data_IF_315688782388
#
_entry.id   IF_315688782388
#
_cell.length_a   1.000
_cell.length_b   1.000
_cell.length_c   1.000
_cell.angle_alpha   90.00
_cell.angle_beta   90.00
_cell.angle_gamma   90.00
#
_symmetry.space_group_name_H-M   'P 1'
#
loop_
_entity.id
_entity.type
_entity.pdbx_description
1 polymer ?
#
# COMPACT_ATOMS: atom_id res chain seq x y z
N UNK A 1 -5.15 -6.78 -16.94
CA UNK A 1 -6.64 -5.72 -17.39
C UNK A 1 -7.20 -6.73 -18.48
N UNK A 2 -8.68 -6.81 -17.97
CA UNK A 2 -9.39 -7.60 -19.10
C UNK A 2 -9.93 -6.85 -20.42
N UNK A 3 -10.70 -7.34 -20.99
CA UNK A 3 -11.60 -6.31 -22.51
C UNK A 3 -12.33 -5.90 -21.93
N UNK A 4 -12.86 -6.16 -20.76
CA UNK A 4 -13.99 -4.87 -19.75
C UNK A 4 -13.27 -3.87 -19.01
N UNK A 5 -11.95 -4.15 -18.76
CA UNK A 5 -11.29 -2.83 -18.34
C UNK A 5 -11.09 -2.99 -16.90
N UNK A 6 -11.54 -4.52 -16.53
CA UNK A 6 -11.25 -4.79 -14.85
C UNK A 6 -9.90 -5.69 -14.51
N UNK A 7 -9.30 -5.19 -13.67
CA UNK A 7 -8.04 -5.58 -12.97
C UNK A 7 -7.88 -6.39 -12.00
N UNK A 8 -6.99 -7.26 -12.32
CA UNK A 8 -7.14 -8.40 -11.53
C UNK A 8 -5.68 -8.58 -10.93
N UNK A 9 -5.03 -9.19 -10.00
CA UNK A 9 -4.03 -9.10 -9.71
C UNK A 9 -3.73 -11.06 -9.58
N UNK A 10 -2.80 -11.76 -10.15
CA UNK A 10 -2.80 -12.88 -9.89
C UNK A 10 -1.80 -13.66 -8.60
N UNK A 11 -2.81 -14.00 -7.99
CA UNK A 11 -2.39 -14.80 -6.60
C UNK A 11 -1.69 -16.26 -6.95
N UNK A 12 -1.95 -16.78 -7.63
CA UNK A 12 -1.14 -18.21 -8.17
C UNK A 12 -1.08 -18.40 -9.78
N UNK A 13 -0.11 -18.34 -10.57
CA UNK A 13 0.37 -18.70 -12.12
C UNK A 13 0.86 -20.06 -12.33
N UNK A 14 -0.21 -20.96 -12.02
CA UNK A 14 0.37 -22.59 -12.26
C UNK A 14 1.44 -22.87 -12.98
N UNK A 15 2.35 -22.45 -12.17
CA UNK A 15 4.14 -22.63 -12.73
C UNK A 15 4.85 -22.31 -13.88
N UNK A 16 4.27 -20.75 -13.35
CA UNK A 16 4.53 -19.64 -14.60
C UNK A 16 4.41 -19.72 -15.90
N UNK A 17 3.30 -21.07 -16.45
CA UNK A 17 3.20 -21.27 -17.66
C UNK A 17 1.67 -20.35 -18.00
N UNK A 18 2.03 -19.21 -19.26
CA UNK A 18 1.47 -17.97 -19.67
C UNK A 18 -0.51 -18.43 -19.49
N UNK A 19 -0.97 -17.79 -18.72
CA UNK A 19 -2.45 -17.98 -19.19
C UNK A 19 -2.67 -17.39 -20.43
N UNK A 20 -3.68 -18.87 -20.56
CA UNK A 20 -4.99 -18.65 -21.83
C UNK A 20 -6.16 -18.39 -21.49
N UNK A 21 -6.14 -17.75 -20.42
CA UNK A 21 -7.98 -17.64 -19.94
C UNK A 21 -8.04 -16.44 -19.71
N UNK A 22 -8.81 -15.34 -20.41
CA UNK A 22 -9.26 -13.82 -19.44
C UNK A 22 -10.17 -14.33 -18.56
N UNK A 23 -9.39 -13.38 -17.49
CA UNK A 23 -10.55 -13.57 -16.02
C UNK A 23 -11.48 -12.68 -16.30
N UNK A 24 -13.09 -13.39 -15.93
CA UNK A 24 -14.32 -12.58 -16.00
C UNK A 24 -14.51 -11.96 -14.73
N UNK A 25 -14.45 -13.10 -13.69
CA UNK A 25 -15.15 -12.30 -12.40
C UNK A 25 -15.50 -11.15 -11.67
N UNK A 26 -16.25 -10.75 -11.52
CA UNK A 26 -15.75 -8.94 -10.38
C UNK A 26 -16.14 -9.56 -8.95
N UNK A 27 -16.12 -10.93 -8.78
CA UNK A 27 -16.40 -11.47 -7.49
C UNK A 27 -15.26 -11.00 -6.23
N UNK A 28 -15.42 -10.71 -5.14
CA UNK A 28 -14.86 -10.05 -4.31
C UNK A 28 -13.65 -11.27 -3.64
N UNK A 29 -14.29 -12.69 -3.88
CA UNK A 29 -13.62 -13.69 -3.40
C UNK A 29 -12.38 -13.95 -4.78
N UNK A 30 -11.09 -14.94 -3.95
CA UNK A 30 -10.65 -15.37 -4.99
C UNK A 30 -10.74 -16.67 -5.75
N UNK A 31 -11.05 -16.56 -7.16
CA UNK A 31 -11.17 -17.43 -8.08
C UNK A 31 -10.21 -17.96 -9.17
N UNK A 32 -10.81 -19.19 -9.60
CA UNK A 32 -9.89 -19.76 -10.51
C UNK A 32 -10.40 -20.27 -11.53
N UNK A 33 -9.71 -19.92 -13.23
CA UNK A 33 -9.76 -19.93 -13.98
C UNK A 33 -9.78 -21.71 -14.74
N UNK A 34 -10.20 -21.76 -16.08
CA UNK A 34 -9.36 -23.19 -16.42
C UNK A 34 -8.00 -23.89 -16.80
N UNK A 35 -7.35 -22.46 -16.54
CA UNK A 35 -6.05 -22.49 -16.51
C UNK A 35 -5.48 -23.16 -15.31
N UNK A 36 -5.68 -23.08 -14.77
CA UNK A 36 -5.39 -23.18 -13.20
C UNK A 36 -4.92 -21.61 -12.76
N UNK A 37 -4.89 -20.65 -13.18
CA UNK A 37 -4.58 -19.28 -12.54
C UNK A 37 -5.27 -19.05 -11.55
N UNK A 38 -4.96 -18.63 -10.20
CA UNK A 38 -5.84 -17.51 -9.35
C UNK A 38 -6.08 -16.01 -9.35
N UNK A 39 -7.14 -15.66 -9.56
CA UNK A 39 -7.11 -14.09 -9.67
C UNK A 39 -7.93 -13.67 -8.66
N UNK A 40 -7.51 -12.59 -8.13
CA UNK A 40 -8.17 -11.01 -6.97
C UNK A 40 -8.47 -10.12 -7.87
N UNK A 41 -10.10 -10.05 -8.04
CA UNK A 41 -10.19 -8.84 -8.86
C UNK A 41 -10.20 -7.33 -7.89
N UNK A 42 -9.79 -6.30 -8.70
CA UNK A 42 -9.55 -5.29 -7.52
C UNK A 42 -10.35 -4.52 -8.14
N UNK A 43 -10.17 -3.83 -9.09
CA UNK A 43 -11.21 -2.79 -9.59
C UNK A 43 -11.54 -3.16 -10.90
N UNK A 44 -12.49 -2.06 -11.48
CA UNK A 44 -12.68 -1.52 -12.77
C UNK A 44 -12.47 -0.05 -13.27
N UNK A 45 -12.23 0.17 -14.30
CA UNK A 45 -11.84 1.36 -14.93
C UNK A 45 -13.06 1.76 -15.42
N UNK A 46 -13.46 3.42 -14.84
CA UNK A 46 -14.35 3.97 -15.86
C UNK A 46 -13.78 4.27 -16.97
N UNK A 47 -15.13 4.47 -18.43
CA UNK A 47 -14.59 5.16 -19.28
C UNK A 47 -13.80 6.67 -19.01
N UNK A 48 -14.13 7.02 -18.24
CA UNK A 48 -13.19 8.53 -18.16
C UNK A 48 -12.13 8.07 -17.57
N UNK A 49 -12.36 7.61 -16.82
CA UNK A 49 -10.50 7.20 -16.39
C UNK A 49 -9.81 6.34 -17.33
N UNK A 50 -9.85 5.65 -18.03
CA UNK A 50 -9.46 4.74 -19.40
C UNK A 50 -9.21 6.45 -19.99
N UNK A 51 -10.03 6.80 -20.57
CA UNK A 51 -9.78 8.09 -21.53
C UNK A 51 -8.48 9.00 -21.29
N UNK A 52 -8.89 9.51 -19.83
CA UNK A 52 -7.58 10.27 -19.13
C UNK A 52 -6.45 9.89 -18.56
N UNK A 53 -6.33 8.76 -18.31
CA UNK A 53 -5.20 8.20 -17.49
C UNK A 53 -4.62 7.03 -18.24
N UNK A 54 -5.24 6.09 -19.48
CA UNK A 54 -4.44 4.82 -18.92
C UNK A 54 -3.59 5.45 -20.76
N UNK A 55 -2.29 5.34 -20.82
CA UNK A 55 -1.51 4.80 -21.64
C UNK A 55 -0.97 3.59 -22.16
N UNK A 56 0.57 3.42 -22.46
CA UNK A 56 0.69 2.21 -23.21
C UNK A 56 1.81 1.95 -21.78
N UNK A 57 2.26 3.14 -21.42
CA UNK A 57 3.06 2.93 -19.84
C UNK A 57 2.33 2.58 -18.48
N UNK A 58 1.20 2.91 -18.66
CA UNK A 58 0.37 3.75 -17.35
C UNK A 58 -1.42 2.80 -17.40
N UNK A 59 -1.29 2.24 -16.07
CA UNK A 59 -2.40 2.43 -15.95
C UNK A 59 -3.20 3.33 -14.77
N UNK A 60 -4.24 3.43 -14.55
CA UNK A 60 -4.38 4.23 -13.31
C UNK A 60 -5.22 2.96 -12.00
N UNK A 61 -4.54 3.39 -11.15
CA UNK A 61 -5.04 3.05 -9.84
C UNK A 61 -6.10 3.15 -9.12
N UNK A 62 -7.04 2.81 -9.22
CA UNK A 62 -8.51 2.76 -8.13
C UNK A 62 -9.18 1.92 -7.25
N UNK A 63 -10.13 2.44 -6.12
CA UNK A 63 -9.93 1.65 -4.92
C UNK A 63 -11.82 1.10 -5.44
N UNK A 64 -11.89 -0.26 -5.34
CA UNK A 64 -13.48 -0.49 -5.29
C UNK A 64 -13.92 -0.82 -3.52
N UNK A 65 -14.48 -0.13 -3.39
CA UNK A 65 -15.26 -0.07 -1.91
C UNK A 65 -15.66 -1.67 -1.32
N UNK A 66 -16.30 -2.25 -1.90
CA UNK A 66 -16.86 -3.46 -1.96
C UNK A 66 -15.51 -4.66 -1.76
N UNK A 67 -14.48 -4.69 -2.62
CA UNK A 67 -13.17 -5.33 -2.46
C UNK A 67 -12.51 -4.93 -1.22
N UNK A 68 -12.47 -3.64 -0.91
CA UNK A 68 -12.00 -3.11 0.13
C UNK A 68 -12.76 -3.52 1.33
N UNK A 69 -13.87 -3.50 1.73
CA UNK A 69 -14.37 -4.00 2.61
C UNK A 69 -14.78 -5.61 3.08
N UNK A 70 -14.26 -6.39 1.65
CA UNK A 70 -14.29 -7.60 2.05
C UNK A 70 -12.76 -7.91 2.13
N UNK A 71 -11.41 -7.19 2.16
CA UNK A 71 -10.27 -8.02 2.64
C UNK A 71 -10.08 -8.20 4.39
N UNK A 72 -9.99 -9.21 4.53
CA UNK A 72 -9.53 -9.58 6.04
C UNK A 72 -8.04 -9.68 5.98
N UNK A 73 -7.60 -9.33 6.73
CA UNK A 73 -5.89 -9.06 7.40
C UNK A 73 -5.40 -10.59 7.61
N UNK A 74 -4.60 -10.89 7.05
CA UNK A 74 -3.65 -12.21 7.00
C UNK A 74 -4.94 -13.36 7.15
N UNK A 75 -5.57 -13.41 6.18
CA UNK A 75 -6.60 -14.94 5.61
C UNK A 75 -6.12 -14.97 4.43
N UNK A 76 -5.66 -16.37 4.43
CA UNK A 76 -4.53 -17.23 3.41
C UNK A 76 -5.27 -17.77 2.61
N UNK A 77 -4.74 -17.55 1.44
CA UNK A 77 -5.60 -17.70 0.01
C UNK A 77 -5.47 -18.82 -1.05
N UNK A 78 -3.51 -19.20 -0.44
CA UNK A 78 -3.53 -20.33 -1.23
C UNK A 78 -2.35 -20.37 -1.08
N UNK A 79 -1.86 -21.79 -1.22
CA UNK A 79 -0.70 -22.90 -0.71
C UNK A 79 -0.08 -23.57 -2.12
N UNK A 80 1.14 -23.20 -2.83
CA UNK A 80 1.86 -23.79 -3.57
C UNK A 80 2.95 -24.87 -2.99
N UNK A 81 2.29 -25.88 -3.57
CA UNK A 81 3.36 -27.18 -4.08
C UNK A 81 4.39 -26.76 -4.40
N UNK A 82 5.46 -26.87 -3.55
CA UNK A 82 6.65 -26.72 -3.98
C UNK A 82 7.76 -27.93 -4.11
N UNK A 83 7.59 -29.12 -3.18
CA UNK A 83 7.28 -30.82 -3.55
C UNK A 83 5.96 -31.34 -2.71
N UNK A 84 5.89 -32.34 -3.84
CA UNK A 84 4.48 -33.23 -3.22
C UNK A 84 5.28 -34.24 -2.37
N UNK A 85 6.37 -34.55 -1.76
CA UNK A 85 6.73 -35.68 -1.13
C UNK A 85 6.41 -36.96 -2.24
N UNK A 86 6.62 -37.66 -1.02
CA UNK A 86 6.38 -39.40 -1.56
C UNK A 86 5.73 -40.08 -0.40
N UNK A 87 5.33 -41.29 -0.18
CA UNK A 87 4.40 -42.33 0.20
C UNK A 87 3.15 -42.00 1.37
N UNK A 88 2.39 -40.73 0.61
CA UNK A 88 1.55 -40.87 1.21
C UNK A 88 0.32 -41.50 0.38
N UNK A 89 -1.11 -40.98 0.88
CA UNK A 89 -2.07 -42.37 0.46
C UNK A 89 -1.87 -42.93 -0.86
N UNK A 90 -2.28 -44.32 -1.06
CA UNK A 90 -1.85 -44.59 -2.44
C UNK A 90 -2.95 -44.30 -3.27
N UNK A 91 -3.94 -43.89 -3.14
CA UNK A 91 -5.01 -43.79 -4.11
C UNK A 91 -4.81 -42.78 -4.90
N UNK A 92 -4.81 -42.65 -6.11
CA UNK A 92 -4.83 -41.37 -6.64
C UNK A 92 -6.29 -40.49 -6.58
N UNK A 93 -5.97 -39.22 -6.33
CA UNK A 93 -7.51 -38.47 -6.30
C UNK A 93 -8.25 -38.29 -4.62
N UNK A 94 -7.28 -38.93 -3.84
CA UNK A 94 -7.68 -38.64 -2.28
C UNK A 94 -7.34 -37.74 -1.40
N UNK A 95 -8.02 -37.28 -0.92
CA UNK A 95 -7.76 -36.11 -0.24
C UNK A 95 -7.81 -36.47 1.28
N UNK A 96 -6.61 -35.19 1.72
CA UNK A 96 -6.55 -35.30 3.05
C UNK A 96 -6.97 -34.18 3.43
N UNK A 97 -7.83 -34.06 4.65
CA UNK A 97 -8.74 -33.04 4.89
C UNK A 97 -8.12 -32.44 6.24
N UNK A 98 -9.11 -30.96 6.26
CA UNK A 98 -8.10 -30.68 8.22
C UNK A 98 -6.95 -30.46 8.23
N UNK A 99 -6.31 -30.66 7.42
CA UNK A 99 -4.93 -29.74 8.18
C UNK A 99 -4.53 -28.46 8.72
N UNK A 100 -4.42 -28.59 9.28
CA UNK A 100 -4.41 -27.38 10.83
C UNK A 100 -2.79 -26.36 9.98
N UNK A 101 -3.09 -25.21 9.34
CA UNK A 101 -2.05 -24.10 9.29
C UNK A 101 -1.35 -23.30 10.39
N UNK A 102 -0.38 -23.36 10.46
CA UNK A 102 0.10 -23.27 11.94
C UNK A 102 0.63 -21.44 11.37
N UNK A 103 0.89 -20.73 12.31
CA UNK A 103 1.29 -19.67 13.00
C UNK A 103 1.07 -18.74 13.91
N UNK A 104 1.12 -17.58 13.55
CA UNK A 104 0.63 -16.90 14.19
C UNK A 104 -0.51 -15.94 14.27
N UNK A 105 -1.61 -16.15 13.19
CA UNK A 105 -2.94 -16.53 12.88
C UNK A 105 -3.87 -17.25 13.89
N UNK A 106 -4.91 -17.77 13.35
CA UNK A 106 -5.39 -18.54 13.68
C UNK A 106 -6.98 -18.78 12.82
N UNK A 107 -7.14 -20.31 13.20
CA UNK A 107 -8.31 -21.17 12.39
C UNK A 107 -7.88 -21.32 10.82
N UNK A 108 -7.11 -21.09 10.65
CA UNK A 108 -6.44 -21.83 9.42
C UNK A 108 -6.17 -23.05 8.67
N UNK A 109 -7.15 -23.78 8.06
CA UNK A 109 -7.13 -24.37 7.37
C UNK A 109 -7.13 -25.23 6.18
N UNK A 110 -6.44 -26.49 5.66
CA UNK A 110 -5.83 -27.02 4.41
C UNK A 110 -6.19 -28.58 4.10
N UNK A 111 -6.85 -28.88 3.08
CA UNK A 111 -6.90 -29.78 2.50
C UNK A 111 -5.88 -29.97 1.52
N UNK A 112 -5.12 -31.32 1.05
CA UNK A 112 -4.14 -31.71 0.15
C UNK A 112 -4.81 -32.62 -1.00
N UNK A 113 -5.08 -32.62 -2.24
CA UNK A 113 -4.63 -33.88 -2.96
C UNK A 113 -3.73 -34.59 -2.89
N UNK A 114 -4.05 -36.23 -3.56
CA UNK A 114 -3.15 -37.11 -3.79
C UNK A 114 -3.05 -37.38 -4.92
N UNK A 115 -1.51 -37.08 -5.92
CA UNK A 115 -1.60 -38.50 -7.11
C UNK A 115 -0.37 -39.14 -6.93
N UNK A 116 -0.52 -40.54 -7.32
CA UNK A 116 0.40 -41.39 -7.32
C UNK A 116 1.46 -41.10 -6.44
N UNK A 117 0.90 -41.35 -5.17
CA UNK A 117 1.42 -40.96 -3.53
C UNK A 117 2.34 -39.65 -3.48
N UNK A 118 1.86 -38.78 -4.05
CA UNK A 118 2.95 -37.55 -3.90
C UNK A 118 1.09 -36.45 -3.74
N UNK A 119 1.78 -35.39 -3.15
CA UNK A 119 0.65 -34.41 -2.81
C UNK A 119 0.95 -33.85 -4.51
N UNK A 120 -0.59 -33.40 -4.77
CA UNK A 120 -0.52 -32.89 -6.59
C UNK A 120 -0.99 -31.82 -6.24
N UNK A 121 -1.91 -31.12 -5.22
CA UNK A 121 -2.85 -30.14 -4.93
C UNK A 121 -2.54 -29.73 -3.27
N UNK A 122 -2.37 -28.15 -3.62
CA UNK A 122 -2.92 -27.94 -2.01
C UNK A 122 -4.38 -26.68 -1.97
N UNK A 123 -5.24 -26.80 -0.93
CA UNK A 123 -6.15 -25.71 -0.85
C UNK A 123 -6.44 -25.42 0.38
N UNK A 124 -6.63 -24.20 0.62
CA UNK A 124 -7.00 -23.16 1.91
C UNK A 124 -9.16 -23.81 1.69
N UNK A 125 -8.81 -24.47 2.85
CA UNK A 125 -10.44 -24.83 3.02
C UNK A 125 -10.98 -23.38 4.08
N UNK A 126 -10.01 -23.03 5.15
CA UNK A 126 -10.28 -22.17 5.59
C UNK A 126 -9.49 -20.85 5.58
N UNK A 127 -9.95 -20.33 5.38
CA UNK A 127 -8.80 -18.95 5.44
C UNK A 127 -8.08 -18.29 6.72
N UNK A 128 -8.76 -18.45 7.77
CA UNK A 128 -8.06 -18.44 9.03
C UNK A 128 -8.20 -16.73 9.13
N UNK A 129 -7.97 -15.62 10.39
CA UNK A 129 -7.09 -14.50 10.03
C UNK A 129 -6.03 -13.86 11.07
N UNK A 130 -5.90 -13.27 10.84
CA UNK A 130 -4.78 -12.26 11.61
C UNK A 130 -2.92 -13.05 11.59
N UNK A 131 -2.59 -13.84 10.13
CA UNK A 131 -1.63 -14.29 9.91
C UNK A 131 -0.54 -13.49 9.23
N UNK A 132 0.66 -13.30 9.93
CA UNK A 132 1.82 -12.80 9.12
C UNK A 132 3.00 -13.48 8.46
N UNK A 133 2.92 -14.59 8.98
CA UNK A 133 3.40 -16.36 8.91
C UNK A 133 2.75 -16.90 8.79
N UNK A 134 2.84 -18.08 8.20
CA UNK A 134 1.85 -19.57 7.85
C UNK A 134 2.67 -20.93 7.47
N UNK A 135 2.68 -21.39 8.56
CA UNK A 135 3.60 -22.90 7.91
C UNK A 135 2.32 -23.99 7.88
N UNK A 136 2.67 -25.40 7.19
CA UNK A 136 1.98 -26.61 7.38
C UNK A 136 3.40 -27.69 7.60
N UNK A 137 3.73 -28.19 8.89
CA UNK A 137 4.47 -29.09 9.40
C UNK A 137 4.35 -30.47 8.74
N UNK A 138 2.71 -31.16 8.65
CA UNK A 138 2.51 -32.17 8.50
C UNK A 138 1.39 -32.37 7.38
N UNK A 139 1.44 -32.57 6.33
CA UNK A 139 0.55 -32.68 5.17
C UNK A 139 -0.81 -33.88 5.72
N UNK A 140 -0.44 -34.77 6.58
CA UNK A 140 -0.92 -35.74 7.36
C UNK A 140 -1.08 -37.36 6.80
N UNK A 141 -1.34 -38.30 6.90
CA UNK A 141 -1.13 -39.86 6.34
C UNK A 141 -0.04 -40.30 6.51
N UNK A 142 0.87 -41.31 5.96
CA UNK A 142 1.85 -41.75 6.20
C UNK A 142 2.86 -41.27 5.29
N UNK A 143 2.80 -39.99 4.56
CA UNK A 143 4.11 -39.80 4.02
C UNK A 143 4.60 -38.81 4.34
N UNK A 144 6.17 -38.59 3.22
CA UNK A 144 7.08 -37.50 3.76
C UNK A 144 7.76 -36.67 3.07
N UNK A 145 7.85 -36.10 3.10
CA UNK A 145 9.15 -35.02 2.06
C UNK A 145 8.27 -33.96 1.46
N UNK A 146 7.10 -33.60 1.64
CA UNK A 146 6.43 -32.51 1.26
C UNK A 146 6.79 -31.33 1.46
N UNK A 147 6.97 -30.06 0.93
CA UNK A 147 6.90 -28.79 1.15
C UNK A 147 5.71 -27.66 0.18
N UNK A 148 5.37 -27.56 1.05
CA UNK A 148 4.55 -26.55 0.78
C UNK A 148 4.37 -25.38 1.61
N UNK A 149 4.56 -24.27 0.34
CA UNK A 149 4.26 -23.22 1.01
C UNK A 149 3.09 -22.19 1.18
N UNK A 150 2.90 -21.29 2.18
CA UNK A 150 1.42 -20.77 2.77
C UNK A 150 2.03 -19.59 1.93
N UNK A 151 0.99 -19.28 1.14
CA UNK A 151 1.13 -17.69 0.91
C UNK A 151 0.65 -16.61 1.16
N UNK A 152 1.24 -15.73 2.15
CA UNK A 152 0.64 -14.80 3.32
C UNK A 152 0.18 -13.51 2.00
N UNK A 153 -1.19 -13.24 2.61
CA UNK A 153 -1.80 -11.64 1.60
C UNK A 153 -0.82 -10.75 2.50
N UNK A 154 -1.00 -9.45 1.32
CA UNK A 154 -0.33 -8.53 1.94
C UNK A 154 -1.29 -7.72 3.71
N UNK A 155 -0.48 -6.75 4.23
CA UNK A 155 -1.44 -5.94 5.16
C UNK A 155 -2.55 -5.48 5.56
N UNK A 156 -3.64 -6.03 5.90
CA UNK A 156 -4.90 -5.67 5.68
C UNK A 156 -5.76 -6.60 4.36
N UNK A 157 -5.07 -7.92 4.20
CA UNK A 157 -5.56 -9.09 3.05
C UNK A 157 -5.51 -8.42 1.58
N UNK A 158 -5.70 -9.13 0.70
CA UNK A 158 -5.82 -8.67 -0.72
C UNK A 158 -6.78 -8.18 -0.87
N UNK A 159 -6.87 -6.45 -1.37
CA UNK A 159 -7.42 -5.71 -2.04
C UNK A 159 -7.29 -4.73 -0.98
N UNK A 160 -7.55 -4.90 0.10
CA UNK A 160 -7.18 -3.71 1.08
C UNK A 160 -6.83 -2.10 0.87
N UNK A 161 -5.71 -2.40 0.21
CA UNK A 161 -5.04 -1.22 -0.58
C UNK A 161 -4.31 -1.34 -1.55
N UNK A 162 -5.29 -1.40 -3.02
CA UNK A 162 -4.88 -1.40 -4.43
C UNK A 162 -3.58 -0.86 -5.07
N UNK A 163 -3.48 0.81 -4.33
CA UNK A 163 -2.11 1.06 -4.77
C UNK A 163 -0.90 0.68 -4.15
N UNK A 164 -0.70 0.15 -3.06
CA UNK A 164 0.43 -0.57 -2.45
C UNK A 164 0.26 -1.75 -3.56
N UNK A 165 -0.85 -2.47 -3.36
CA UNK A 165 -0.61 -4.26 -3.66
C UNK A 165 -0.48 -4.35 -5.38
N UNK A 166 -0.71 -3.24 -6.10
CA UNK A 166 -0.39 -2.89 -7.44
C UNK A 166 0.62 -1.94 -8.05
N UNK A 167 1.81 -1.46 -6.81
CA UNK A 167 2.62 -0.59 -6.97
C UNK A 167 2.21 0.65 -7.63
N UNK A 168 1.17 1.45 -7.46
CA UNK A 168 0.52 2.23 -7.92
C UNK A 168 1.68 3.54 -6.98
N UNK A 169 2.77 3.89 -7.73
CA UNK A 169 3.72 4.88 -7.08
C UNK A 169 3.77 6.24 -7.95
N UNK A 170 3.19 6.31 -9.28
CA UNK A 170 3.11 7.31 -9.64
C UNK A 170 1.74 8.45 -10.16
N UNK A 171 1.71 8.95 -10.32
CA UNK A 171 0.86 9.97 -10.35
C UNK A 171 0.82 10.99 -11.69
N UNK A 172 -0.37 10.99 -12.20
CA UNK A 172 -0.73 11.12 -13.65
C UNK A 172 -1.99 12.30 -13.54
N UNK A 173 -1.77 13.12 -14.26
CA UNK A 173 -2.17 14.54 -14.13
C UNK A 173 -2.93 14.74 -15.43
N UNK A 174 -3.92 14.77 -16.00
CA UNK A 174 -4.51 15.00 -17.43
C UNK A 174 -5.30 16.29 -17.08
N UNK A 175 -5.35 17.19 -17.86
CA UNK A 175 -5.64 18.61 -18.09
C UNK A 175 -5.75 18.85 -19.61
N UNK A 176 -7.22 19.41 -19.84
CA UNK A 176 -7.44 19.73 -21.66
C UNK A 176 -7.38 21.16 -21.31
N UNK A 177 -6.74 21.64 -21.79
CA UNK A 177 -6.60 23.17 -21.79
C UNK A 177 -7.50 24.19 -23.18
N UNK A 178 -8.07 24.66 -22.67
CA UNK A 178 -9.24 25.01 -23.31
C UNK A 178 -8.82 26.28 -23.60
N UNK A 179 -8.79 27.17 -25.14
CA UNK A 179 -8.74 28.61 -25.56
C UNK A 179 -9.28 28.38 -27.04
N UNK A 180 -9.44 29.65 -27.60
CA UNK A 180 -9.69 30.41 -28.07
C UNK A 180 -8.32 30.76 -29.21
N UNK A 181 -8.14 30.33 -30.04
CA UNK A 181 -6.65 31.09 -30.67
C UNK A 181 -6.37 32.74 -30.81
N UNK A 182 -5.90 33.10 -30.96
CA UNK A 182 -5.76 34.44 -30.33
C UNK A 182 -6.31 35.32 -29.68
N UNK A 183 -7.14 34.73 -28.71
CA UNK A 183 -8.47 35.71 -27.54
C UNK A 183 -8.24 34.91 -26.38
N UNK A 184 -7.39 33.99 -25.87
CA UNK A 184 -7.50 33.23 -24.69
C UNK A 184 -5.44 33.64 -24.16
N UNK A 185 -5.62 33.30 -23.02
CA UNK A 185 -4.02 33.33 -22.28
C UNK A 185 -3.39 32.21 -22.97
N UNK A 186 -3.69 31.14 -23.79
CA UNK A 186 -3.29 30.27 -24.59
C UNK A 186 -2.86 30.34 -25.93
N UNK A 187 -1.64 31.05 -26.17
CA UNK A 187 -1.12 32.03 -27.34
C UNK A 187 -0.30 30.81 -28.12
N UNK A 188 -0.92 30.22 -29.43
CA UNK A 188 0.14 29.49 -30.42
C UNK A 188 1.12 30.19 -30.45
N UNK A 189 2.44 31.02 -29.67
CA UNK A 189 3.80 31.56 -29.73
C UNK A 189 3.91 30.81 -28.26
N UNK A 190 3.20 30.53 -27.65
CA UNK A 190 3.56 30.00 -26.17
C UNK A 190 4.66 28.57 -26.07
N UNK A 191 5.62 28.31 -25.46
CA UNK A 191 6.56 26.90 -25.59
C UNK A 191 5.33 26.56 -23.57
N UNK A 192 4.51 25.74 -24.30
CA UNK A 192 3.86 25.48 -22.58
C UNK A 192 5.09 24.25 -22.14
N UNK A 193 5.60 24.88 -21.43
CA UNK A 193 6.27 23.93 -20.54
C UNK A 193 5.29 23.60 -18.78
N UNK A 194 5.27 21.76 -18.44
CA UNK A 194 4.64 21.67 -17.95
C UNK A 194 4.50 21.80 -16.49
N UNK A 195 4.91 23.38 -16.32
CA UNK A 195 5.02 23.78 -14.34
C UNK A 195 3.92 24.94 -14.50
N UNK A 196 2.92 24.29 -13.82
CA UNK A 196 1.94 24.56 -13.48
C UNK A 196 1.70 25.35 -11.81
N UNK A 197 1.66 26.64 -11.73
CA UNK A 197 0.83 26.80 -10.59
C UNK A 197 -0.02 27.10 -10.17
N UNK A 198 -0.82 26.29 -9.45
CA UNK A 198 -2.30 26.43 -8.71
C UNK A 198 -2.59 27.25 -7.80
N UNK A 199 -3.33 28.22 -8.48
CA UNK A 199 -3.38 29.30 -7.21
C UNK A 199 -4.90 28.93 -6.70
N UNK A 200 -4.86 29.37 -5.13
CA UNK A 200 -6.07 29.16 -4.51
C UNK A 200 -6.95 27.62 -4.50
N UNK A 201 -5.99 26.43 -4.34
CA UNK A 201 -6.12 24.81 -4.06
C UNK A 201 -7.34 24.49 -3.52
N UNK A 202 -8.64 24.06 -3.60
CA UNK A 202 -9.08 23.49 -2.55
C UNK A 202 -8.55 22.14 -1.99
N UNK A 203 -9.09 21.99 -0.45
CA UNK A 203 -9.40 21.10 0.60
C UNK A 203 -9.69 20.30 -0.54
N UNK A 204 -9.34 18.62 -1.03
CA UNK A 204 -9.76 17.34 -1.52
C UNK A 204 -11.26 17.24 -0.95
N UNK A 205 -12.36 17.52 -2.05
CA UNK A 205 -13.61 16.81 -1.38
C UNK A 205 -14.47 18.03 -0.85
N UNK A 206 -13.41 19.07 -0.52
CA UNK A 206 -14.44 20.77 -0.35
C UNK A 206 -14.13 21.84 -1.18
N UNK A 207 -15.21 22.60 -0.69
CA UNK A 207 -14.65 24.41 -1.29
C UNK A 207 -13.75 25.09 -0.64
N UNK A 208 -13.54 24.80 0.23
CA UNK A 208 -12.65 25.22 1.00
C UNK A 208 -11.30 25.73 0.54
N UNK A 209 -10.51 26.81 0.35
CA UNK A 209 -9.13 26.96 0.03
C UNK A 209 -8.61 26.41 0.61
N UNK A 210 -7.48 25.70 0.26
CA UNK A 210 -6.44 25.00 1.45
C UNK A 210 -5.36 26.03 2.22
N UNK A 211 -5.10 26.17 2.80
CA UNK A 211 -3.95 26.94 3.64
C UNK A 211 -2.42 26.23 3.35
N UNK A 212 -1.67 27.13 3.53
CA UNK A 212 -0.17 27.22 3.07
C UNK A 212 0.31 25.68 4.42
N UNK A 213 -0.42 25.54 5.24
CA UNK A 213 0.09 24.22 6.47
C UNK A 213 -1.24 22.94 5.57
N UNK A 214 -2.07 23.31 4.90
CA UNK A 214 -2.70 22.39 4.89
C UNK A 214 -2.24 21.72 3.42
N UNK A 215 -1.88 21.96 2.54
CA UNK A 215 -1.10 21.88 0.74
C UNK A 215 0.52 21.74 0.83
N UNK A 216 1.01 21.72 2.21
CA UNK A 216 2.72 21.45 1.38
C UNK A 216 3.19 19.64 1.67
N UNK A 217 4.13 19.33 1.31
CA UNK A 217 4.49 17.73 0.83
C UNK A 217 5.14 17.19 2.13
N UNK A 218 5.51 18.59 3.20
CA UNK A 218 6.21 18.81 4.33
C UNK A 218 5.50 18.58 5.66
N UNK A 219 5.73 18.04 6.75
CA UNK A 219 5.58 17.87 8.09
C UNK A 219 6.00 19.31 8.36
N UNK A 220 4.08 19.83 9.41
CA UNK A 220 5.17 20.88 9.69
C UNK A 220 4.45 21.14 11.25
N UNK A 221 5.05 21.52 12.03
CA UNK A 221 5.14 22.14 13.76
C UNK A 221 5.15 23.15 14.03
N UNK A 222 4.38 23.38 14.91
CA UNK A 222 4.87 24.76 15.32
C UNK A 222 4.80 25.10 16.89
N UNK A 223 5.84 25.61 17.54
CA UNK A 223 6.50 25.97 18.65
C UNK A 223 6.06 27.33 18.72
N UNK A 224 5.68 27.10 20.39
CA UNK A 224 5.70 28.11 21.64
C UNK A 224 6.97 28.81 21.67
N UNK A 225 7.97 28.50 21.88
CA UNK A 225 9.17 28.84 22.15
C UNK A 225 10.02 27.95 21.55
N UNK A 226 11.70 28.31 20.57
CA UNK A 226 12.97 27.28 20.74
C UNK A 226 13.83 27.62 21.14
N UNK A 227 14.75 26.93 21.84
CA UNK A 227 15.75 27.05 22.37
C UNK A 227 16.91 26.88 21.41
N UNK A 228 17.49 27.68 20.99
CA UNK A 228 18.40 27.45 19.33
C UNK A 228 18.17 27.64 18.09
N UNK A 229 18.31 27.39 17.07
CA UNK A 229 17.58 27.67 16.08
C UNK A 229 17.97 26.29 14.54
N UNK A 230 16.75 25.84 14.12
CA UNK A 230 17.10 24.90 13.46
C UNK A 230 18.43 24.74 12.19
N UNK A 231 18.55 24.21 11.31
CA UNK A 231 19.44 24.36 10.56
C UNK A 231 18.80 23.33 9.28
N UNK A 232 18.80 24.17 8.00
CA UNK A 232 18.88 22.75 7.26
C UNK A 232 19.19 21.92 7.02
N UNK A 233 18.73 20.67 6.22
CA UNK A 233 19.37 19.49 5.60
C UNK A 233 19.65 18.87 7.35
N UNK A 234 19.73 19.45 8.21
CA UNK A 234 19.94 18.48 9.69
C UNK A 234 19.03 17.29 9.79
N UNK A 235 19.33 16.40 10.87
CA UNK A 235 18.74 15.29 11.22
C UNK A 235 17.95 15.86 12.24
N UNK A 236 16.49 15.89 12.78
CA UNK A 236 15.37 15.93 13.97
C UNK A 236 15.41 14.65 14.50
N UNK A 237 15.21 14.72 15.74
CA UNK A 237 14.83 13.44 16.26
C UNK A 237 13.64 13.77 17.76
N UNK A 238 12.80 12.91 17.65
CA UNK A 238 12.09 12.86 19.16
C UNK A 238 12.25 12.03 19.96
N UNK A 239 12.93 11.73 20.89
CA UNK A 239 13.97 10.73 21.17
C UNK A 239 12.08 9.74 22.28
N UNK A 240 11.57 10.33 22.58
CA UNK A 240 10.16 9.81 23.41
C UNK A 240 9.18 9.21 22.55
N UNK A 241 9.37 9.23 20.88
CA UNK A 241 8.63 8.13 19.95
C UNK A 241 9.57 7.46 19.71
N UNK A 242 10.86 7.91 19.17
CA UNK A 242 11.59 7.21 18.11
C UNK A 242 11.67 7.73 16.32
N UNK A 243 10.94 8.92 16.64
CA UNK A 243 11.06 9.52 15.37
C UNK A 243 11.43 10.29 15.02
N UNK A 244 12.26 10.06 13.36
CA UNK A 244 13.42 11.20 13.35
C UNK A 244 12.92 11.61 11.88
N UNK A 245 13.11 12.64 11.29
CA UNK A 245 12.75 13.29 10.42
C UNK A 245 14.23 14.06 9.83
N UNK A 246 14.19 14.84 8.56
CA UNK A 246 14.82 15.72 8.36
C UNK A 246 14.43 17.43 8.23
N UNK A 247 15.02 17.86 8.61
CA UNK A 247 14.72 19.83 8.45
C UNK A 247 15.01 20.31 6.75
N UNK A 248 13.59 20.70 6.29
CA UNK A 248 13.43 21.57 4.91
C UNK A 248 13.98 23.19 5.31
N UNK A 249 12.99 23.40 5.83
CA UNK A 249 12.99 24.95 6.28
C UNK A 249 12.63 25.06 7.97
N UNK A 250 12.90 25.92 8.89
CA UNK A 250 13.08 26.69 9.96
C UNK A 250 12.26 28.30 9.88
N UNK A 251 10.88 28.34 10.00
CA UNK A 251 10.80 29.67 10.20
C UNK A 251 11.00 30.23 11.53
N UNK A 252 11.73 31.32 11.57
CA UNK A 252 12.03 31.49 12.66
C UNK A 252 10.89 32.77 13.69
N UNK A 253 10.60 33.48 12.52
CA UNK A 253 9.74 34.34 12.83
C UNK A 253 8.06 34.14 13.19
N UNK A 254 7.62 33.03 12.68
CA UNK A 254 6.53 32.25 13.17
C UNK A 254 6.79 30.79 14.03
N UNK A 255 7.63 30.38 14.09
CA UNK A 255 8.31 29.21 15.08
C UNK A 255 8.31 28.06 14.40
N UNK A 256 7.74 27.65 12.87
CA UNK A 256 7.48 26.78 11.95
C UNK A 256 8.45 26.13 11.71
N UNK A 257 8.36 24.37 12.19
CA UNK A 257 9.24 23.77 11.62
C UNK A 257 8.84 23.23 10.32
N UNK A 258 9.51 22.89 9.20
CA UNK A 258 8.89 22.07 8.27
C UNK A 258 9.92 21.20 7.92
N UNK A 259 9.43 20.01 8.05
CA UNK A 259 10.62 18.98 7.75
C UNK A 259 10.31 17.53 7.05
N UNK A 260 10.80 16.15 6.51
CA UNK A 260 10.26 15.27 6.05
C UNK A 260 10.77 14.31 6.76
N UNK A 261 10.16 13.27 6.70
CA UNK A 261 10.73 11.78 7.37
C UNK A 261 10.86 11.10 6.01
N UNK A 262 12.30 10.51 6.29
CA UNK A 262 12.76 9.24 5.05
C UNK A 262 12.38 7.91 5.94
N UNK A 263 12.06 6.82 5.22
CA UNK A 263 11.89 5.52 5.61
C UNK A 263 13.27 5.25 5.22
N UNK A 264 14.72 5.31 6.62
CA UNK A 264 15.74 4.15 6.48
C UNK A 264 15.47 2.61 7.07
N UNK A 265 15.79 1.74 6.85
CA UNK A 265 15.94 0.57 7.81
C UNK A 265 16.62 0.75 9.24
N UNK A 266 15.79 0.46 9.99
CA UNK A 266 16.22 0.60 11.60
C UNK A 266 16.60 2.48 12.30
N UNK A 267 15.71 2.58 11.43
CA UNK A 267 15.99 4.43 12.02
C UNK A 267 14.62 5.13 11.89
N UNK A 268 14.17 5.46 12.93
CA UNK A 268 12.78 5.98 13.02
C UNK A 268 11.57 5.51 12.72
N UNK A 269 12.06 3.90 12.29
CA UNK A 269 10.71 2.87 12.65
C UNK A 269 10.61 1.89 13.36
N UNK A 270 9.52 1.41 13.37
CA UNK A 270 8.61 0.89 14.30
C UNK A 270 9.25 -0.80 14.07
N UNK A 271 8.78 -1.81 14.97
CA UNK A 271 8.95 -3.24 14.59
C UNK A 271 8.32 -4.03 13.46
N UNK A 272 7.85 -2.86 12.77
CA UNK A 272 7.15 -3.66 11.86
C UNK A 272 7.66 -3.11 10.11
N UNK A 273 8.67 -2.24 10.55
CA UNK A 273 9.05 -1.08 9.63
C UNK A 273 8.37 0.00 8.94
N UNK A 274 7.08 0.33 9.89
CA UNK A 274 6.29 1.80 9.47
C UNK A 274 7.46 3.19 10.32
N UNK A 275 7.02 3.89 9.61
CA UNK A 275 7.29 5.20 10.20
C UNK A 275 7.10 5.57 11.60
N UNK A 276 7.74 5.60 12.67
CA UNK A 276 7.41 6.03 13.75
C UNK A 276 7.46 7.97 13.20
N UNK A 277 5.83 8.05 14.11
CA UNK A 277 5.52 9.75 14.02
C UNK A 277 6.00 10.68 15.19
N UNK A 278 6.15 11.56 14.71
CA UNK A 278 5.89 12.26 15.23
C UNK A 278 4.81 12.78 16.37
N UNK A 279 4.96 12.87 17.50
CA UNK A 279 3.70 12.72 18.06
C UNK A 279 3.83 14.09 19.50
N UNK A 280 2.51 14.64 20.21
CA UNK A 280 2.34 15.23 21.47
C UNK A 280 3.22 16.03 21.44
N UNK A 281 3.43 16.43 22.88
CA UNK A 281 3.87 17.56 23.58
C UNK A 281 5.71 17.46 24.16
N UNK A 282 6.27 16.64 22.65
CA UNK A 282 7.63 15.40 23.06
C UNK A 282 8.65 16.71 22.64
N UNK A 283 9.80 16.59 22.90
CA UNK A 283 10.63 17.69 22.62
C UNK A 283 11.19 17.10 21.39
N UNK A 284 11.41 17.74 20.25
CA UNK A 284 11.86 17.86 18.88
C UNK A 284 13.66 18.61 18.83
N UNK A 285 14.05 17.52 18.50
CA UNK A 285 16.11 18.08 18.64
C UNK A 285 16.82 18.07 17.43
N UNK A 286 17.27 19.04 17.17
CA UNK A 286 18.04 19.31 15.80
C UNK A 286 19.70 18.42 16.52
N UNK A 287 20.07 17.23 15.04
CA UNK A 287 21.31 16.65 15.92
C UNK A 287 22.57 17.52 15.39
N UNK A 288 22.50 18.59 14.52
CA UNK A 288 24.02 19.46 14.21
C UNK A 288 23.51 20.67 15.13
N UNK A 289 22.33 21.19 14.88
CA UNK A 289 22.14 22.70 15.43
C UNK A 289 22.26 22.63 17.15
N UNK A 290 21.47 21.45 17.81
CA UNK A 290 21.20 21.58 19.17
C UNK A 290 19.81 22.34 20.04
N UNK A 291 19.48 22.34 18.23
CA UNK A 291 18.09 23.29 18.72
C UNK A 291 16.91 22.66 19.49
N UNK A 292 16.01 22.84 19.96
CA UNK A 292 15.33 21.77 20.98
C UNK A 292 13.86 22.82 20.97
N UNK A 293 12.83 22.53 20.91
CA UNK A 293 11.66 22.73 20.85
C UNK A 293 10.40 21.58 20.84
N UNK A 294 9.80 21.88 22.13
CA UNK A 294 8.32 20.95 22.03
C UNK A 294 7.16 21.34 21.65
N UNK A 295 6.59 21.00 20.26
CA UNK A 295 5.41 21.21 19.90
C UNK A 295 3.97 21.91 20.32
N UNK A 296 3.68 23.01 19.96
CA UNK A 296 2.28 23.74 20.41
C UNK A 296 1.25 22.49 20.05
N UNK A 297 1.25 21.97 21.21
CA UNK A 297 -0.39 20.74 20.97
C UNK A 297 -1.49 21.66 21.11
N UNK A 298 -1.94 22.94 21.67
CA UNK A 298 -3.00 24.16 21.60
C UNK A 298 -3.29 24.14 20.30
N UNK A 299 -2.61 24.68 19.68
CA UNK A 299 -2.85 24.82 18.15
C UNK A 299 -4.27 24.02 17.53
N UNK A 300 -5.47 24.53 17.38
CA UNK A 300 -6.44 23.58 16.64
C UNK A 300 -6.32 22.77 14.97
N UNK A 301 -5.30 23.36 14.32
CA UNK A 301 -4.55 22.96 13.42
C UNK A 301 -3.64 21.62 13.86
N UNK A 302 -3.71 21.62 14.33
CA UNK A 302 -2.23 20.45 14.87
C UNK A 302 -2.85 19.23 16.10
N UNK A 303 -3.87 18.58 15.44
CA UNK A 303 -3.80 17.10 16.01
C UNK A 303 -2.20 16.49 16.70
N UNK A 304 -2.26 16.65 18.13
CA UNK A 304 -0.69 15.87 18.71
C UNK A 304 0.40 16.93 18.36
N UNK A 305 0.43 17.91 17.47
CA UNK A 305 1.32 19.25 17.46
C UNK A 305 1.88 18.89 16.22
N UNK A 306 1.87 17.85 15.08
CA UNK A 306 2.38 17.55 14.46
C UNK A 306 1.21 17.79 13.02
N UNK A 307 1.50 18.63 11.91
CA UNK A 307 0.13 18.67 10.76
C UNK A 307 1.11 18.02 9.90
N UNK A 308 -0.06 16.73 9.71
CA UNK A 308 0.42 16.41 8.46
C UNK A 308 -0.33 17.03 6.46
N UNK A 309 0.94 17.74 6.35
CA UNK A 309 -0.02 18.05 4.90
C UNK A 309 0.55 16.95 4.01
N UNK A 310 -1.13 15.85 3.78
CA UNK A 310 -1.21 15.54 2.86
C UNK A 310 -1.18 16.29 1.32
N UNK A 311 0.28 16.65 0.95
CA UNK A 311 -0.01 17.00 -0.25
C UNK A 311 -0.37 15.96 -1.58
N UNK A 312 -1.89 16.59 -2.10
CA UNK A 312 -2.17 15.59 -3.06
C UNK A 312 -1.77 16.64 -4.32
N UNK A 313 -0.87 17.81 -3.78
CA UNK A 313 -0.53 18.24 -5.87
C UNK A 313 0.88 17.61 -5.87
N UNK A 314 0.76 16.54 -6.78
CA UNK A 314 2.17 16.25 -7.34
C UNK A 314 1.55 16.44 -8.82
N UNK A 315 2.56 18.07 -8.95
CA UNK A 315 2.29 18.56 -9.95
C UNK A 315 3.71 18.08 -10.72
#
# INVERSE_FOLDING_TARGET
MNSSYALYKVIENDGATASTVEPTSTSNSIFTTSDNYKWKYMYSLTSAETLNFMSTDFIHVSTDSTVTAAAVDGALDTIEVVAGGSSYNTSSGSTISAIPIRGDGSSGVASVTISSGAISAATVTTAGTGYTFAYITNAGGAGSGSNLNVIIPPKGGHGKDAVKELGGFYVMMNKSLVGVEGTSDIGVANDFRRIGLVRDPYNFGTTTVASADTRRQLYATVFSSVSGTFTADEEINQASTGAVGKVVEYDSTNKILYFYQTRFPDVGTDSDGNLTAFSGANAITGQTSSASATPNTSNSTTTNGVVFVLSLIHI
#
